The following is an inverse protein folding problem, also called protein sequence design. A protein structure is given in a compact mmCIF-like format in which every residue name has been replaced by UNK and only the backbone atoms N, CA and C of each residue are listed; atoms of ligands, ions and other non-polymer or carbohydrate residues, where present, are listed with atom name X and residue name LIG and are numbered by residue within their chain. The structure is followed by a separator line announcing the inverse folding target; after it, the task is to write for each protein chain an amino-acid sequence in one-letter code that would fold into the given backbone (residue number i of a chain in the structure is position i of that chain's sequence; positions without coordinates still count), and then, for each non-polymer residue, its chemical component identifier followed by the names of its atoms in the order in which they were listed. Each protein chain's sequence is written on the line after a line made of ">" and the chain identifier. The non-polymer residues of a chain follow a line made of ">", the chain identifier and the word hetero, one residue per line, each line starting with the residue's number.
data_IF_124950513752
#
_entry.id   IF_124950513752
#
_cell.length_a   1.000
_cell.length_b   1.000
_cell.length_c   1.000
_cell.angle_alpha   90.00
_cell.angle_beta   90.00
_cell.angle_gamma   90.00
#
_symmetry.space_group_name_H-M   'P 1'
#
loop_
_entity.id
_entity.type
_entity.pdbx_description
1 polymer ?
#
# COMPACT_ATOMS: atom_id res chain seq x y z
N UNK A 1 8.35 13.57 4.12
CA UNK A 1 8.25 12.89 4.84
C UNK A 1 9.97 12.11 5.10
N UNK A 2 10.33 11.41 5.96
CA UNK A 2 11.50 10.73 6.09
C UNK A 2 11.70 9.75 5.04
N UNK A 3 13.38 9.35 4.85
CA UNK A 3 13.43 8.55 4.07
C UNK A 3 12.66 7.11 5.27
N UNK A 4 12.75 6.05 4.15
CA UNK A 4 12.20 4.76 4.68
C UNK A 4 11.03 4.32 4.68
N UNK A 5 10.42 3.49 5.14
CA UNK A 5 8.97 2.32 4.32
C UNK A 5 8.11 3.50 4.17
N UNK A 6 6.86 3.53 3.35
CA UNK A 6 5.66 4.16 3.13
C UNK A 6 5.05 3.36 2.86
N UNK A 7 3.83 2.73 3.94
CA UNK A 7 2.80 1.56 3.98
C UNK A 7 1.45 2.27 3.07
N UNK A 8 1.15 2.32 2.17
CA UNK A 8 -0.45 2.30 1.99
C UNK A 8 -1.09 1.37 2.53
N UNK A 9 -2.13 1.55 3.58
CA UNK A 9 -3.66 0.56 4.22
C UNK A 9 -5.17 1.18 3.85
N UNK A 10 -5.11 0.42 3.30
CA UNK A 10 -6.57 0.81 2.56
C UNK A 10 -7.30 -0.27 1.95
N UNK A 11 -8.75 -0.77 2.01
CA UNK A 11 -9.61 -1.53 1.11
C UNK A 11 -8.90 -1.68 -0.21
N UNK A 12 -9.49 -2.34 -1.04
CA UNK A 12 -9.59 -2.28 -2.61
C UNK A 12 -10.56 -1.56 -3.12
N UNK A 13 -10.14 -1.17 -3.93
CA UNK A 13 -10.79 0.28 -4.57
C UNK A 13 -10.50 1.93 -3.74
N UNK A 14 -9.77 1.88 -2.92
CA UNK A 14 -9.90 2.83 -2.05
C UNK A 14 -9.36 4.15 -2.78
N UNK A 15 -8.61 4.07 -3.65
CA UNK A 15 -7.45 4.74 -4.30
C UNK A 15 -6.08 5.21 -4.44
N UNK A 16 -5.49 4.10 -3.58
CA UNK A 16 -4.07 4.04 -3.52
C UNK A 16 -3.18 4.31 -4.60
N UNK A 17 -3.75 2.88 -5.54
CA UNK A 17 -3.35 3.05 -6.76
C UNK A 17 -3.32 4.21 -7.73
N UNK A 18 -4.07 4.95 -7.48
CA UNK A 18 -4.45 6.30 -8.41
C UNK A 18 -3.40 7.23 -7.62
N UNK A 19 -3.49 7.32 -6.13
CA UNK A 19 -2.99 8.16 -5.49
C UNK A 19 -0.89 8.40 -5.93
N UNK A 20 -0.76 6.95 -6.11
CA UNK A 20 0.84 5.90 -6.11
C UNK A 20 1.05 6.69 -7.60
N UNK A 21 0.06 6.75 -8.92
CA UNK A 21 -0.02 7.38 -10.30
C UNK A 21 0.37 8.76 -9.93
N UNK A 22 -0.44 9.39 -8.89
CA UNK A 22 -0.26 11.00 -9.62
C UNK A 22 1.12 11.12 -8.63
N UNK A 23 1.77 10.56 -7.62
CA UNK A 23 3.16 10.87 -6.67
C UNK A 23 4.28 10.64 -8.31
N UNK A 24 4.08 9.54 -8.83
CA UNK A 24 4.94 9.31 -9.86
C UNK A 24 4.90 10.44 -10.99
N UNK A 25 3.85 10.52 -11.51
CA UNK A 25 3.55 11.68 -12.78
C UNK A 25 3.98 12.86 -12.05
N UNK A 26 3.61 13.23 -10.96
CA UNK A 26 4.44 14.27 -10.01
C UNK A 26 5.47 15.01 -10.09
N UNK A 27 6.08 13.35 -9.93
CA UNK A 27 7.85 13.35 -9.79
C UNK A 27 8.47 13.53 -8.02
N UNK A 28 7.15 13.13 -7.30
CA UNK A 28 7.45 13.32 -5.95
C UNK A 28 8.14 12.15 -5.85
N UNK A 29 8.29 10.97 -6.30
CA UNK A 29 8.02 9.83 -6.27
C UNK A 29 9.29 9.10 -7.34
N UNK A 30 9.94 8.36 -7.37
CA UNK A 30 10.48 7.48 -8.71
C UNK A 30 9.54 6.17 -8.28
N UNK A 31 9.28 5.97 -9.83
CA UNK A 31 8.46 4.66 -10.21
C UNK A 31 8.82 3.62 -9.33
N UNK A 32 10.40 3.29 -9.31
CA UNK A 32 11.18 2.18 -8.74
C UNK A 32 10.82 2.45 -7.28
N UNK A 33 11.02 3.44 -6.60
CA UNK A 33 10.44 3.28 -5.27
C UNK A 33 8.92 2.57 -4.65
N UNK A 34 7.84 2.77 -5.70
CA UNK A 34 7.07 1.53 -5.44
C UNK A 34 7.14 0.09 -5.68
N UNK A 35 6.66 -0.74 -4.67
CA UNK A 35 6.60 -1.78 -4.84
C UNK A 35 4.98 -2.47 -4.91
N UNK A 36 4.60 -2.65 -5.72
CA UNK A 36 2.82 -3.14 -5.49
C UNK A 36 2.83 -4.73 -5.43
N UNK A 37 2.01 -5.01 -4.98
CA UNK A 37 1.85 -6.35 -4.86
C UNK A 37 0.97 -6.76 -5.99
N UNK A 38 0.11 -6.39 -6.86
CA UNK A 38 -0.86 -6.28 -7.79
C UNK A 38 0.39 -6.46 -9.22
N UNK A 39 1.01 -5.65 -9.15
CA UNK A 39 2.18 -5.89 -10.34
C UNK A 39 3.07 -7.22 -9.84
N UNK A 40 3.25 -7.14 -8.91
CA UNK A 40 4.35 -8.51 -8.80
C UNK A 40 3.56 -9.79 -9.16
N UNK A 41 2.05 -9.53 -8.91
CA UNK A 41 1.22 -10.90 -9.63
C UNK A 41 1.11 -11.24 -10.86
N UNK A 42 0.54 -9.60 -11.43
CA UNK A 42 1.15 -9.77 -12.83
C UNK A 42 2.28 -10.30 -13.35
N UNK A 43 3.67 -9.66 -13.07
CA UNK A 43 4.95 -9.86 -13.23
C UNK A 43 5.13 -11.63 -13.64
N UNK A 44 4.89 -12.45 -12.43
CA UNK A 44 5.31 -13.77 -11.95
C UNK A 44 3.94 -14.71 -12.47
N UNK A 45 2.97 -14.43 -12.74
CA UNK A 45 1.64 -15.15 -13.20
C UNK A 45 0.74 -14.66 -14.05
N UNK A 46 1.05 -13.80 -15.04
CA UNK A 46 0.24 -12.87 -15.66
C UNK A 46 -0.49 -12.10 -15.65
N UNK A 47 -1.02 -11.30 -16.74
CA UNK A 47 -2.50 -10.81 -15.82
C UNK A 47 -4.03 -11.45 -15.75
N UNK A 48 -4.09 -12.98 -16.31
CA UNK A 48 -5.05 -13.41 -16.35
C UNK A 48 -4.91 -14.72 -15.66
N UNK A 49 -4.15 -14.90 -14.88
CA UNK A 49 -3.80 -15.66 -13.73
C UNK A 49 -4.74 -15.81 -12.79
N UNK A 50 -5.50 -16.36 -12.78
CA UNK A 50 -6.51 -16.72 -11.67
C UNK A 50 -6.15 -18.16 -11.00
N UNK A 51 -5.47 -18.16 -9.73
CA UNK A 51 -5.53 -19.29 -9.15
C UNK A 51 -6.90 -20.47 -9.07
N UNK A 52 -6.85 -21.63 -9.71
CA UNK A 52 -6.90 -22.93 -10.09
C UNK A 52 -8.00 -23.25 -8.43
N UNK A 53 -7.38 -23.83 -7.27
CA UNK A 53 -7.90 -23.78 -6.27
C UNK A 53 -7.43 -23.05 -5.66
N UNK A 54 -7.88 -23.34 -4.04
CA UNK A 54 -6.87 -22.29 -2.73
C UNK A 54 -5.89 -22.48 -2.30
N UNK A 55 -5.54 -24.24 -2.47
CA UNK A 55 -3.69 -24.58 -2.11
C UNK A 55 -3.13 -23.64 -3.37
N UNK A 56 -3.15 -23.37 -4.64
CA UNK A 56 -2.12 -22.68 -5.18
C UNK A 56 -2.72 -21.04 -5.16
N UNK A 57 -3.86 -20.63 -4.76
CA UNK A 57 -3.82 -19.08 -4.33
C UNK A 57 -2.87 -18.69 -3.51
N UNK A 58 -3.05 -19.51 -2.31
CA UNK A 58 -1.92 -19.52 -0.85
C UNK A 58 -0.58 -19.90 -1.19
N UNK A 59 -0.20 -20.56 -2.32
CA UNK A 59 1.39 -20.80 -2.40
C UNK A 59 1.87 -19.19 -3.51
N UNK A 60 0.93 -19.02 -4.54
CA UNK A 60 1.02 -17.66 -5.34
C UNK A 60 1.08 -16.72 -4.21
N UNK A 61 0.74 -16.31 -3.14
CA UNK A 61 0.54 -15.06 -2.55
C UNK A 61 1.66 -15.14 -1.90
N UNK A 62 2.50 -16.15 -1.07
CA UNK A 62 3.56 -16.79 -0.70
C UNK A 62 4.71 -16.03 -1.59
N UNK A 63 4.53 -16.31 -2.83
CA UNK A 63 5.58 -15.90 -3.52
C UNK A 63 5.19 -14.57 -4.10
N UNK A 64 4.07 -13.83 -4.11
CA UNK A 64 4.51 -12.57 -4.18
C UNK A 64 4.90 -11.52 -3.34
N UNK A 65 4.35 -11.86 -1.64
CA UNK A 65 5.02 -11.72 -0.62
C UNK A 65 6.34 -11.89 -0.59
N UNK A 66 7.03 -12.90 -0.88
CA UNK A 66 8.25 -13.10 -1.22
C UNK A 66 9.15 -12.05 -1.68
N UNK A 67 8.64 -11.89 -2.71
CA UNK A 67 9.20 -10.65 -4.02
C UNK A 67 9.55 -9.72 -3.49
N UNK A 68 8.13 -9.31 -2.90
CA UNK A 68 7.82 -7.88 -2.93
C UNK A 68 8.64 -7.40 -1.46
N UNK A 69 9.30 -8.28 -0.55
CA UNK A 69 9.66 -7.86 0.63
C UNK A 69 11.34 -7.75 0.47
N UNK A 70 11.80 -9.06 -0.77
CA UNK A 70 12.70 -8.58 -1.00
C UNK A 70 13.31 -7.34 -1.65
N UNK A 71 12.55 -6.85 -2.71
CA UNK A 71 12.24 -5.50 -3.36
C UNK A 71 12.65 -4.54 -2.10
N UNK A 72 11.72 -4.63 -1.10
CA UNK A 72 11.14 -3.45 -0.39
C UNK A 72 12.93 -3.53 0.33
N UNK A 73 13.79 -4.78 0.71
CA UNK A 73 14.71 -5.05 1.55
C UNK A 73 15.93 -4.73 0.72
N UNK A 74 16.14 -4.68 -0.66
CA UNK A 74 17.19 -4.37 -1.57
C UNK A 74 16.90 -2.78 -1.46
N UNK A 75 15.56 -2.30 -1.32
CA UNK A 75 15.68 -0.34 -1.39
C UNK A 75 15.98 -0.21 -0.29
N UNK A 76 16.03 -0.58 1.07
CA UNK A 76 16.11 0.04 2.41
C UNK A 76 17.29 -0.20 2.89
N UNK A 77 18.51 -1.42 2.01
CA UNK A 77 20.21 -1.47 2.05
C UNK A 77 20.46 -0.68 1.40
N UNK A 78 20.05 -0.53 0.78
CA UNK A 78 20.60 0.80 -0.16
C UNK A 78 20.57 2.17 0.87
N UNK A 79 19.66 2.41 1.27
CA UNK A 79 19.18 3.82 1.93
C UNK A 79 18.20 4.70 1.86
N UNK A 80 17.78 4.35 0.69
CA UNK A 80 16.56 4.43 -0.04
C UNK A 80 14.80 4.64 0.77
N UNK A 81 14.15 5.14 -0.05
CA UNK A 81 12.73 4.71 0.56
C UNK A 81 11.98 4.02 -0.52
N UNK A 82 10.71 3.44 0.07
CA UNK A 82 10.12 2.45 -0.81
C UNK A 82 8.81 2.54 0.13
N UNK A 83 7.73 2.75 -1.24
CA UNK A 83 6.40 2.86 -0.72
C UNK A 83 5.93 0.74 -0.69
N UNK A 84 5.15 0.86 -0.22
CA UNK A 84 4.52 -0.36 -0.18
C UNK A 84 3.22 -0.30 -0.41
N UNK A 85 2.83 -0.94 -1.74
CA UNK A 85 0.98 -0.95 -2.56
C UNK A 85 0.84 -1.96 -2.11
N UNK A 86 -0.56 -2.30 -1.50
CA UNK A 86 -1.36 -3.61 -1.01
C UNK A 86 -2.45 -2.83 -0.40
N UNK A 87 -2.92 -3.64 0.05
CA UNK A 87 -4.40 -3.08 0.76
C UNK A 87 -3.62 -3.13 2.68
N UNK A 88 -2.93 -3.92 3.06
CA UNK A 88 -1.86 -3.93 4.26
C UNK A 88 -3.29 -3.46 5.65
N UNK A 89 -5.13 -3.97 5.12
CA UNK A 89 -5.52 -3.77 5.95
C UNK A 89 -5.65 -4.75 7.15
N UNK A 90 -4.82 -5.45 7.31
CA UNK A 90 -4.66 -6.81 8.75
C UNK A 90 -3.23 -6.53 9.09
N UNK A 91 -3.61 -6.48 10.50
CA UNK A 91 -2.25 -6.25 11.22
C UNK A 91 -1.21 -7.67 10.79
N UNK A 92 -0.99 -8.70 10.59
CA UNK A 92 -0.57 -9.67 10.29
C UNK A 92 0.33 -9.29 8.61
N UNK A 93 -0.24 -8.73 8.26
CA UNK A 93 0.34 -7.98 6.87
C UNK A 93 1.45 -6.98 7.00
N UNK A 94 0.93 -6.35 7.93
CA UNK A 94 1.76 -4.93 8.78
C UNK A 94 3.15 -5.50 9.43
N UNK A 95 2.41 -6.39 10.37
CA UNK A 95 3.90 -6.03 11.09
C UNK A 95 4.99 -6.90 10.19
N UNK A 96 4.71 -7.84 9.23
CA UNK A 96 5.57 -8.39 8.24
C UNK A 96 6.35 -7.19 7.85
N UNK A 97 5.54 -6.14 7.43
CA UNK A 97 6.26 -4.68 6.48
C UNK A 97 7.25 -4.33 8.00
N UNK A 98 6.75 -4.09 9.03
CA UNK A 98 7.56 -3.13 10.06
C UNK A 98 8.19 -3.87 10.74
N UNK A 99 9.09 -5.10 10.56
CA UNK A 99 9.98 -5.96 11.06
C UNK A 99 10.87 -5.81 10.03
N UNK A 100 10.67 -5.80 8.81
CA UNK A 100 11.55 -5.42 7.48
C UNK A 100 12.00 -4.48 7.82
N UNK A 101 11.17 -3.05 7.77
CA UNK A 101 11.88 -1.77 8.04
C UNK A 101 12.73 -1.71 9.45
N UNK A 102 12.80 -2.24 10.45
CA UNK A 102 13.30 -2.43 11.47
C UNK A 102 14.85 -2.93 11.44
N UNK A 103 14.51 -4.31 10.45
CA UNK A 103 15.98 -4.85 10.18
C UNK A 103 17.28 -3.97 9.43
N UNK A 104 16.52 -2.99 9.27
CA UNK A 104 17.16 -1.81 8.05
C UNK A 104 17.17 -0.15 9.25
N UNK A 105 16.92 -0.49 10.67
CA UNK A 105 16.71 1.25 10.97
C UNK A 105 15.81 2.26 10.57
N UNK A 106 14.60 1.45 9.46
CA UNK A 106 14.22 1.91 8.57
C UNK A 106 13.00 3.06 9.27
N UNK A 107 12.68 4.16 9.47
CA UNK A 107 10.75 4.65 10.18
C UNK A 107 9.79 4.15 8.89
N UNK A 108 9.06 3.81 9.69
CA UNK A 108 7.64 3.71 8.86
C UNK A 108 6.75 4.44 8.90
N UNK A 109 6.22 5.47 7.89
CA UNK A 109 5.70 6.11 7.63
C UNK A 109 3.99 5.48 7.12
N UNK A 110 2.92 5.26 7.56
CA UNK A 110 1.52 4.81 7.26
C UNK A 110 0.93 6.25 6.36
N UNK A 111 0.67 5.26 5.14
CA UNK A 111 -0.68 6.42 4.58
C UNK A 111 -2.46 5.70 4.70
N UNK A 112 -2.93 6.07 5.18
CA UNK A 112 -4.10 5.40 5.98
C UNK A 112 -4.77 5.72 4.83
N UNK A 113 -6.40 4.81 3.93
CA UNK A 113 -7.41 5.46 2.89
C UNK A 113 -8.44 4.77 3.70
N UNK A 114 -9.04 5.37 3.88
CA UNK A 114 -10.31 5.44 4.57
C UNK A 114 -11.25 5.52 4.22
N UNK A 115 -11.66 5.14 2.99
CA UNK A 115 -13.13 6.01 2.31
C UNK A 115 -14.34 5.02 3.45
N UNK A 116 -15.67 6.09 3.04
CA UNK A 116 -16.49 6.08 3.36
C UNK A 116 -17.29 3.88 2.96
N UNK A 117 -17.69 3.33 3.00
CA UNK A 117 -18.17 2.44 2.63
C UNK A 117 -19.26 2.22 0.97
N UNK A 118 -20.15 3.54 1.30
CA UNK A 118 -20.42 3.78 0.09
C UNK A 118 -19.86 4.09 -0.92
N UNK A 119 -18.78 5.33 -0.88
CA UNK A 119 -17.70 5.25 -1.73
C UNK A 119 -17.19 4.80 -1.87
N UNK A 120 -16.77 3.64 -1.48
CA UNK A 120 -16.18 2.48 -1.39
C UNK A 120 -16.78 1.64 -2.99
N UNK A 121 -18.03 1.17 -2.34
CA UNK A 121 -18.85 0.63 -3.31
C UNK A 121 -19.22 1.18 -4.33
N UNK A 122 -19.34 2.55 -4.55
CA UNK A 122 -19.09 3.26 -6.25
C UNK A 122 -17.90 3.24 -6.77
N UNK A 123 -17.01 3.79 -6.43
CA UNK A 123 -15.64 3.33 -6.18
C UNK A 123 -15.26 2.22 -7.23
N UNK A 124 -16.18 0.84 -6.75
CA UNK A 124 -15.43 -0.12 -7.14
C UNK A 124 -16.23 -0.41 -8.34
N UNK A 125 -17.53 -0.48 -8.77
CA UNK A 125 -18.62 -0.42 -9.13
C UNK A 125 -17.84 0.20 -10.46
N UNK A 126 -17.33 1.32 -10.61
CA UNK A 126 -17.09 2.41 -11.61
C UNK A 126 -16.25 1.92 -11.98
N UNK A 127 -14.87 1.02 -11.32
CA UNK A 127 -14.14 0.58 -12.11
C UNK A 127 -14.31 -0.87 -13.08
N UNK A 128 -15.86 -1.04 -13.02
CA UNK A 128 -15.88 -2.46 -13.38
C UNK A 128 -15.10 -3.93 -13.07
N UNK A 129 -14.50 -3.74 -11.90
CA UNK A 129 -13.47 -4.71 -11.29
C UNK A 129 -15.01 -6.17 -10.75
N UNK A 130 -14.35 -7.23 -11.81
CA UNK A 130 -14.78 -8.43 -11.00
C UNK A 130 -14.43 -9.71 -10.19
N UNK A 131 -13.10 -9.33 -9.85
CA UNK A 131 -12.37 -9.68 -8.48
C UNK A 131 -12.86 -10.33 -7.04
N UNK A 132 -13.75 -9.11 -6.99
CA UNK A 132 -13.97 -9.13 -5.74
C UNK A 132 -15.52 -9.05 -5.87
N UNK A 133 -16.43 -9.37 -4.67
CA UNK A 133 -18.06 -9.39 -4.31
C UNK A 133 -18.09 -7.74 -3.30
N UNK A 134 -19.21 -7.47 -3.67
CA UNK A 134 -19.56 -6.29 -2.48
C UNK A 134 -19.32 -6.83 -1.40
N UNK A 135 -19.51 -8.00 -0.69
CA UNK A 135 -19.35 -8.41 0.59
C UNK A 135 -18.32 -8.62 0.51
N UNK A 136 -17.36 -9.09 -0.04
CA UNK A 136 -15.72 -8.82 0.09
C UNK A 136 -15.62 -7.32 0.49
N UNK A 137 -15.89 -6.25 -0.29
CA UNK A 137 -14.92 -4.63 -0.28
C UNK A 137 -16.30 -4.84 1.21
N UNK A 138 -17.16 -4.74 1.60
CA UNK A 138 -17.36 -4.76 2.87
C UNK A 138 -16.94 -4.81 4.17
N UNK A 139 -16.48 -6.63 3.57
CA UNK A 139 -15.50 -7.03 4.77
C UNK A 139 -14.25 -6.34 4.67
N UNK A 140 -13.51 -5.79 3.50
CA UNK A 140 -12.46 -5.38 3.95
C UNK A 140 -12.60 -4.07 4.35
N UNK A 141 -13.77 -3.71 4.36
CA UNK A 141 -13.99 -1.88 4.88
C UNK A 141 -13.53 -1.97 6.79
N UNK A 142 -14.72 -3.44 6.77
CA UNK A 142 -14.60 -3.52 8.66
C UNK A 142 -13.49 -4.08 9.01
N UNK A 143 -12.83 -4.84 8.35
CA UNK A 143 -11.05 -4.53 8.70
C UNK A 143 -10.60 -3.77 9.05
N UNK A 144 -10.78 -2.58 8.16
CA UNK A 144 -9.93 -1.58 8.24
C UNK A 144 -10.37 -1.04 9.20
N UNK A 145 -11.40 -0.65 9.60
CA UNK A 145 -12.26 0.25 10.89
C UNK A 145 -11.82 -0.32 12.25
N UNK A 146 -12.18 -1.76 12.15
CA UNK A 146 -11.85 -2.52 13.53
C UNK A 146 -10.20 -2.26 13.58
N UNK A 147 -9.30 -2.64 12.83
CA UNK A 147 -7.67 -2.95 12.56
C UNK A 147 -6.69 -1.63 12.17
N UNK A 148 -7.26 -0.92 11.81
CA UNK A 148 -6.01 -0.34 10.71
C UNK A 148 -6.96 1.56 11.90
N UNK A 149 -7.16 1.78 13.06
CA UNK A 149 -7.27 2.92 13.49
C UNK A 149 -5.73 3.42 13.74
N UNK A 150 -5.58 4.69 13.78
CA UNK A 150 -4.50 5.59 14.03
C UNK A 150 -3.17 5.38 14.77
N UNK A 151 -4.07 4.99 16.35
CA UNK A 151 -3.32 4.80 17.53
C UNK A 151 -2.72 3.36 17.07
N UNK A 152 -3.52 2.46 16.71
CA UNK A 152 -3.29 1.42 16.63
C UNK A 152 -2.24 1.12 15.51
N UNK A 153 -2.22 1.87 14.74
CA UNK A 153 -1.40 1.70 13.77
C UNK A 153 0.31 2.21 14.16
N UNK A 154 0.32 3.11 15.12
CA UNK A 154 1.31 3.85 15.75
C UNK A 154 1.71 2.78 16.82
N UNK A 155 0.98 1.92 17.67
CA UNK A 155 1.28 0.85 18.78
C UNK A 155 2.04 0.10 17.92
N UNK A 156 1.52 -0.46 16.55
CA UNK A 156 2.20 -1.59 16.21
C UNK A 156 3.70 -1.03 15.15
N UNK A 157 3.92 0.22 15.71
CA UNK A 157 5.50 0.83 15.48
C UNK A 157 5.73 1.30 14.08
N UNK A 158 4.64 2.44 13.80
CA UNK A 158 4.87 2.80 12.62
C UNK A 158 5.04 4.61 13.12
N UNK A 159 6.19 5.11 12.85
CA UNK A 159 6.74 6.36 13.18
C UNK A 159 5.79 7.36 13.17
N UNK A 160 4.93 7.28 11.75
CA UNK A 160 3.68 8.81 11.43
C UNK A 160 2.64 7.74 11.20
N UNK A 161 1.76 8.61 10.87
CA UNK A 161 0.12 8.26 10.19
C UNK A 161 -0.60 8.86 9.42
N UNK A 162 -0.42 8.99 8.39
CA UNK A 162 -1.96 10.04 7.99
C UNK A 162 -2.54 9.30 7.18
N UNK A 163 -4.08 10.48 7.54
CA UNK A 163 -5.16 10.03 6.21
C UNK A 163 -4.54 10.68 5.16
N UNK A 164 -5.22 9.46 3.73
CA UNK A 164 -5.09 10.55 2.84
C UNK A 164 -6.78 11.10 2.20
N UNK A 165 -6.79 12.46 2.00
CA UNK A 165 -7.88 12.73 1.71
C UNK A 165 -7.91 11.91 0.29
N UNK A 166 -9.69 12.35 0.03
CA UNK A 166 -10.38 11.09 -0.90
C UNK A 166 -11.94 12.14 -1.49
N UNK A 167 -12.54 11.32 -2.00
CA UNK A 167 -13.51 11.84 -2.60
C UNK A 167 -14.94 12.67 -1.30
N UNK A 168 -14.81 11.84 -0.11
CA UNK A 168 -15.59 12.08 0.25
C UNK A 168 -15.16 13.90 0.96
N UNK A 169 -13.80 14.13 0.74
CA UNK A 169 -13.34 15.63 0.96
C UNK A 169 -13.37 16.28 -0.29
N UNK A 170 -13.80 16.46 -1.45
CA UNK A 170 -13.83 16.36 -2.85
C UNK A 170 -12.38 16.59 -3.37
N UNK A 171 -11.09 15.67 -2.56
CA UNK A 171 -10.01 15.79 -3.33
C UNK A 171 -10.32 14.59 -4.12
N UNK A 172 -9.36 14.82 -5.48
CA UNK A 172 -8.54 14.37 -6.77
C UNK A 172 -7.28 14.05 -5.85
N UNK A 173 -6.75 12.33 -7.03
CA UNK A 173 -5.70 11.89 -6.38
C UNK A 173 -4.42 12.36 -6.61
N UNK A 174 -4.18 13.14 -7.61
CA UNK A 174 -3.23 14.16 -7.39
C UNK A 174 -3.03 15.64 -6.65
N UNK A 175 -4.58 16.34 -6.20
CA UNK A 175 -4.72 16.93 -4.62
C UNK A 175 -4.32 16.65 -3.96
N UNK A 176 -4.87 15.13 -3.60
CA UNK A 176 -3.78 14.49 -2.22
C UNK A 176 -2.36 14.44 -2.26
N UNK A 177 -1.75 13.61 -3.27
CA UNK A 177 -0.31 13.95 -3.81
C UNK A 177 0.50 15.05 -3.63
N UNK A 178 -0.40 16.08 -3.88
CA UNK A 178 0.21 17.33 -3.43
C UNK A 178 0.30 17.67 -2.18
N UNK A 179 -0.30 16.88 -1.43
CA UNK A 179 -0.46 17.11 0.32
C UNK A 179 1.18 16.44 1.23
N UNK A 180 1.75 15.82 0.25
CA UNK A 180 2.74 14.90 1.16
C UNK A 180 3.95 15.07 0.01
N UNK A 181 5.17 15.63 1.00
CA UNK A 181 6.54 15.92 0.16
C UNK A 181 7.15 14.93 0.67
N UNK A 182 7.82 14.08 -0.19
CA UNK A 182 8.89 13.02 0.38
C UNK A 182 9.86 13.46 -0.08
N UNK A 183 10.80 13.57 1.06
CA UNK A 183 12.00 13.89 1.48
C UNK A 183 13.44 12.78 0.27
N UNK A 184 14.22 13.67 -1.15
CA UNK A 184 14.49 12.98 -1.76
C UNK A 184 15.68 12.03 -1.05
N UNK A 185 15.86 10.81 -1.16
CA UNK A 185 17.19 9.63 -1.00
C UNK A 185 18.31 10.94 -0.93
N UNK A 186 18.84 10.58 0.01
CA UNK A 186 20.51 11.35 0.34
C UNK A 186 21.51 10.01 0.14
N UNK A 187 22.44 9.61 -1.14
CA UNK A 187 23.12 8.59 -1.39
C UNK A 187 23.56 8.82 0.08
N UNK A 188 23.67 7.49 0.58
CA UNK A 188 24.94 7.38 1.67
C UNK A 188 26.16 8.03 1.43
N UNK A 189 26.86 8.57 1.87
CA UNK A 189 27.62 9.89 1.34
C UNK A 189 29.11 9.08 1.80
N UNK A 190 29.71 9.03 0.83
CA UNK A 190 31.40 8.39 -0.18
C UNK A 190 32.04 9.04 1.65
#
# INVERSE_FOLDING_TARGET
>A
MPAGLVVLVGPPASGKTSFVRALVEGRQVDVEAVVSSDEIRTELFGASAEPADSGTADAADARIFEERDRRIAARLAAGLSVIAESTNVTPRARERLIALARRFGAPVTVLRFAPDVADLLQQYTERGRTDLTEVDVRAYAAVMNRDAGADRLRDEGAAAVHDVPGRRQSVTPGEAAARFTFSPCRPPGR
#
